data_IF_006842720591
#
_entry.id   IF_006842720591
#
_cell.length_a   1.000
_cell.length_b   1.000
_cell.length_c   1.000
_cell.angle_alpha   90.00
_cell.angle_beta   90.00
_cell.angle_gamma   90.00
#
_symmetry.space_group_name_H-M   'P 1'
#
loop_
_entity.id
_entity.type
_entity.pdbx_description
1 polymer ?
#
# COMPACT_ATOMS: atom_id res chain seq x y z
N UNK A 1 -7.25 -5.17 -0.92
CA UNK A 1 -7.34 -6.76 -1.14
C UNK A 1 -7.25 -6.51 0.24
N UNK A 2 -7.79 -8.32 0.75
CA UNK A 2 -8.23 -8.73 1.88
C UNK A 2 -7.49 -8.50 2.97
N UNK A 3 -5.57 -8.44 2.72
CA UNK A 3 -4.98 -8.70 4.04
C UNK A 3 -4.93 -7.25 4.61
N UNK A 4 -5.31 -6.29 3.62
CA UNK A 4 -5.25 -4.79 4.38
C UNK A 4 -5.97 -4.71 5.27
N UNK A 5 -6.84 -5.00 5.37
CA UNK A 5 -7.63 -5.12 6.60
C UNK A 5 -7.24 -4.84 8.00
N UNK A 6 -5.96 -6.50 7.81
CA UNK A 6 -5.44 -6.79 9.00
C UNK A 6 -4.18 -6.13 9.34
N UNK A 7 -3.98 -5.02 7.95
CA UNK A 7 -2.59 -4.15 8.19
C UNK A 7 -3.29 -3.06 9.66
N UNK A 8 -4.61 -2.81 8.87
CA UNK A 8 -5.31 -1.76 9.98
C UNK A 8 -5.68 -2.16 11.27
N UNK A 9 -6.03 -3.10 11.06
CA UNK A 9 -6.60 -3.75 12.05
C UNK A 9 -5.27 -4.04 13.39
N UNK A 10 -4.00 -4.35 12.85
CA UNK A 10 -3.30 -4.43 14.05
C UNK A 10 -2.26 -2.87 14.52
N UNK A 11 -2.33 -1.47 13.86
CA UNK A 11 -2.77 -0.62 14.14
C UNK A 11 -3.22 0.37 15.18
N UNK A 12 -4.62 -0.42 14.66
CA UNK A 12 -5.76 0.42 15.78
C UNK A 12 -6.23 -0.31 16.48
N UNK A 13 -6.74 -1.58 16.94
CA UNK A 13 -7.09 -2.19 17.62
C UNK A 13 -6.19 -2.55 18.52
N UNK A 14 -6.77 -2.40 20.10
CA UNK A 14 -6.30 -3.35 20.90
C UNK A 14 -6.51 -4.73 20.80
N UNK A 15 -5.42 -5.29 21.56
CA UNK A 15 -5.03 -6.62 21.38
C UNK A 15 -6.16 -7.38 21.77
N UNK A 16 -7.15 -7.26 22.64
CA UNK A 16 -8.48 -8.12 22.75
C UNK A 16 -9.07 -8.04 21.37
N UNK A 17 -9.48 -6.69 21.12
CA UNK A 17 -10.38 -6.83 20.07
C UNK A 17 -9.36 -7.25 18.50
N UNK A 18 -8.08 -7.26 18.66
CA UNK A 18 -7.36 -7.47 17.28
C UNK A 18 -7.21 -9.03 17.26
N UNK A 19 -7.90 -10.27 18.47
CA UNK A 19 -7.93 -10.96 18.52
C UNK A 19 -9.29 -11.78 17.82
N UNK A 20 -10.15 -10.90 18.60
CA UNK A 20 -11.66 -10.96 17.68
C UNK A 20 -11.95 -11.11 16.50
N UNK A 21 -10.68 -9.88 15.92
CA UNK A 21 -11.29 -9.57 14.64
C UNK A 21 -10.46 -10.80 13.43
N UNK A 22 -8.88 -11.44 14.15
CA UNK A 22 -8.37 -12.42 13.39
C UNK A 22 -9.71 -13.87 13.51
N UNK A 23 -9.83 -13.82 14.90
CA UNK A 23 -11.14 -15.14 14.74
C UNK A 23 -12.07 -15.33 14.17
N UNK A 24 -13.00 -13.67 13.51
CA UNK A 24 -13.86 -13.65 12.37
C UNK A 24 -13.20 -13.72 10.83
N UNK A 25 -12.25 -13.41 11.17
CA UNK A 25 -11.09 -13.41 9.65
C UNK A 25 -10.88 -14.58 9.38
N UNK A 26 -10.50 -15.32 10.33
CA UNK A 26 -9.95 -16.65 9.67
C UNK A 26 -11.29 -17.43 8.75
N UNK A 27 -12.07 -17.29 9.55
CA UNK A 27 -13.28 -18.31 9.39
C UNK A 27 -13.79 -17.71 7.57
N UNK A 28 -13.53 -16.87 7.13
CA UNK A 28 -13.75 -16.18 5.74
C UNK A 28 -12.60 -16.14 4.45
N UNK A 29 -10.86 -16.20 5.36
CA UNK A 29 -9.80 -16.86 4.44
C UNK A 29 -9.85 -17.02 3.22
N UNK A 30 -10.66 -18.47 3.02
CA UNK A 30 -10.77 -19.49 2.02
C UNK A 30 -11.65 -18.97 0.87
N UNK A 31 -12.40 -17.65 1.31
CA UNK A 31 -13.27 -17.68 0.32
C UNK A 31 -12.94 -16.49 -0.65
N UNK A 32 -11.43 -15.78 -0.25
CA UNK A 32 -11.54 -14.32 -1.54
C UNK A 32 -10.44 -15.31 -2.46
N UNK A 33 -10.96 -14.35 -3.56
CA UNK A 33 -9.46 -15.22 -4.65
C UNK A 33 -8.36 -14.39 -4.26
N UNK A 34 -7.55 -15.65 -4.56
CA UNK A 34 -6.11 -14.64 -4.77
C UNK A 34 -5.55 -13.67 -5.88
N UNK A 35 -4.53 -12.78 -5.75
CA UNK A 35 -4.54 -11.98 -7.21
C UNK A 35 -3.59 -12.49 -7.63
N UNK A 36 -3.49 -12.56 -9.40
CA UNK A 36 -2.28 -12.89 -10.40
C UNK A 36 -1.43 -11.71 -9.87
N UNK A 37 -1.65 -10.40 -9.85
CA UNK A 37 -0.60 -10.11 -9.54
C UNK A 37 -0.40 -8.74 -8.16
N UNK A 38 -0.13 -8.64 -7.28
CA UNK A 38 0.00 -7.51 -6.07
C UNK A 38 0.65 -6.65 -6.41
N UNK A 39 0.07 -5.31 -6.31
CA UNK A 39 0.73 -3.98 -6.65
C UNK A 39 0.59 -3.04 -5.76
N UNK A 40 1.91 -2.84 -5.32
CA UNK A 40 2.06 -1.79 -4.06
C UNK A 40 2.69 -0.30 -4.48
N UNK A 41 2.13 0.85 -4.26
CA UNK A 41 2.55 1.81 -4.67
C UNK A 41 2.97 2.21 -3.47
N UNK A 42 4.39 2.32 -3.13
CA UNK A 42 5.10 2.82 -1.63
C UNK A 42 5.50 4.26 -1.92
N UNK A 43 5.21 5.24 -1.17
CA UNK A 43 5.38 6.26 -0.92
C UNK A 43 5.98 6.36 0.65
N UNK A 44 6.51 7.43 0.96
CA UNK A 44 7.06 8.14 2.16
C UNK A 44 5.87 8.45 3.28
N UNK A 45 5.95 8.83 4.28
CA UNK A 45 5.18 8.95 5.06
C UNK A 45 4.78 10.22 5.14
N UNK A 46 5.45 11.57 4.87
CA UNK A 46 5.70 12.68 4.56
C UNK A 46 4.54 13.12 3.58
N UNK A 47 5.09 12.21 2.17
CA UNK A 47 4.57 12.42 1.31
C UNK A 47 3.23 12.17 1.21
N UNK A 48 2.66 10.93 2.07
CA UNK A 48 1.32 10.74 2.05
C UNK A 48 0.83 11.87 2.79
N UNK A 49 1.02 12.24 4.07
CA UNK A 49 0.73 13.32 4.96
C UNK A 49 0.66 14.29 3.76
N UNK A 50 1.41 14.73 3.27
CA UNK A 50 1.18 16.46 2.41
C UNK A 50 0.09 16.02 1.71
N UNK A 51 -0.21 14.98 0.83
CA UNK A 51 -1.38 14.55 -0.07
C UNK A 51 -2.37 14.79 0.72
N UNK A 52 -2.55 14.14 2.13
CA UNK A 52 -3.87 14.04 3.10
C UNK A 52 -4.44 15.58 3.09
N UNK A 53 -3.49 16.19 3.54
CA UNK A 53 -3.45 17.76 3.89
C UNK A 53 -3.85 18.50 2.76
N UNK A 54 -3.59 18.07 1.53
CA UNK A 54 -4.27 18.78 -0.23
C UNK A 54 -5.67 18.38 -0.38
N UNK A 55 -6.09 17.13 -0.17
CA UNK A 55 -7.53 16.69 0.17
C UNK A 55 -8.54 17.52 0.84
N UNK A 56 -8.00 17.84 2.37
CA UNK A 56 -8.59 19.12 2.86
C UNK A 56 -10.15 18.38 3.64
N UNK A 57 -10.03 17.31 3.87
CA UNK A 57 -11.57 16.34 4.40
C UNK A 57 -11.28 16.15 6.26
N UNK A 58 -11.91 16.93 6.57
CA UNK A 58 -12.61 17.12 8.03
C UNK A 58 -11.57 15.95 8.99
N UNK A 59 -12.00 14.45 8.17
CA UNK A 59 -12.02 13.74 8.93
C UNK A 59 -10.35 13.18 8.84
N UNK A 60 -9.93 13.83 7.89
CA UNK A 60 -8.42 13.20 7.38
C UNK A 60 -7.39 14.30 8.45
N UNK A 61 -7.94 15.52 9.26
CA UNK A 61 -7.20 16.13 9.47
C UNK A 61 -6.60 15.50 11.26
N UNK A 62 -7.10 14.29 11.58
CA UNK A 62 -7.00 13.62 12.70
C UNK A 62 -5.93 12.93 12.42
N UNK A 63 -5.25 12.37 11.33
CA UNK A 63 -4.21 11.80 10.66
C UNK A 63 -3.22 12.56 10.84
N UNK A 64 -2.33 12.36 11.29
CA UNK A 64 -0.86 12.76 12.05
C UNK A 64 0.11 11.92 11.20
N UNK A 65 1.23 12.92 11.01
CA UNK A 65 2.90 11.73 10.87
C UNK A 65 3.33 10.67 11.24
N UNK A 66 2.87 10.58 12.63
CA UNK A 66 2.98 9.17 13.54
C UNK A 66 2.39 7.91 13.02
N UNK A 67 0.59 8.73 13.06
CA UNK A 67 0.19 7.41 12.27
C UNK A 67 0.79 6.93 11.15
N UNK A 68 0.44 7.90 9.89
CA UNK A 68 1.11 7.44 8.68
C UNK A 68 2.64 6.42 8.42
N UNK A 69 3.79 6.64 9.69
CA UNK A 69 4.96 6.54 9.81
C UNK A 69 4.38 4.62 10.37
N UNK A 70 3.33 4.53 11.36
CA UNK A 70 2.96 3.30 11.75
C UNK A 70 2.52 2.35 10.69
N UNK A 71 1.56 3.05 10.12
CA UNK A 71 0.93 2.56 8.65
C UNK A 71 2.63 2.23 7.77
N UNK A 72 2.66 2.96 7.44
CA UNK A 72 3.54 2.41 6.17
C UNK A 72 4.67 1.61 7.08
N UNK A 73 5.11 0.91 8.13
CA UNK A 73 5.63 0.18 8.53
C UNK A 73 4.93 -1.03 8.27
N UNK A 74 3.89 -0.78 8.76
CA UNK A 74 3.11 -2.17 9.28
C UNK A 74 2.90 -2.77 7.50
N UNK A 75 2.89 -1.96 6.36
CA UNK A 75 2.90 -2.32 4.86
C UNK A 75 3.78 -2.88 4.28
N UNK A 76 5.35 -2.10 5.06
CA UNK A 76 6.79 -3.06 4.68
C UNK A 76 6.63 -3.98 5.43
N UNK A 77 6.53 -4.61 6.44
CA UNK A 77 6.60 -5.63 7.11
C UNK A 77 5.68 -6.91 6.54
N UNK A 78 4.54 -6.58 5.95
CA UNK A 78 3.65 -7.41 5.39
C UNK A 78 4.37 -7.39 4.06
N UNK A 79 4.80 -6.32 3.14
CA UNK A 79 4.88 -6.70 2.22
C UNK A 79 6.56 -7.89 1.69
N UNK A 80 7.26 -7.57 2.83
CA UNK A 80 8.63 -7.97 2.70
C UNK A 80 8.25 -9.03 3.28
N UNK A 81 7.13 -10.31 3.95
CA UNK A 81 6.94 -11.57 3.66
C UNK A 81 5.70 -12.17 2.89
N UNK A 82 5.18 -11.42 2.14
CA UNK A 82 4.59 -11.53 1.26
C UNK A 82 4.67 -12.58 -0.20
N UNK A 83 4.00 -13.71 -0.38
CA UNK A 83 4.44 -14.64 -1.26
C UNK A 83 3.28 -15.53 -1.71
N UNK A 84 2.06 -14.97 -1.28
CA UNK A 84 0.79 -15.26 -2.18
C UNK A 84 0.29 -15.60 -3.61
N UNK A 85 0.86 -14.04 -4.24
CA UNK A 85 0.94 -14.07 -6.17
C UNK A 85 2.49 -13.27 -5.73
N UNK A 86 2.63 -12.96 -7.19
CA UNK A 86 3.55 -11.96 -7.63
C UNK A 86 3.03 -10.74 -6.91
N UNK A 87 4.74 -9.92 -6.72
CA UNK A 87 4.51 -8.23 -5.81
C UNK A 87 5.30 -7.70 -6.95
N UNK A 88 4.76 -6.93 -7.02
CA UNK A 88 5.46 -5.31 -7.96
C UNK A 88 5.27 -4.51 -6.68
N UNK A 89 6.37 -3.54 -6.45
CA UNK A 89 6.71 -2.45 -5.54
C UNK A 89 7.18 -1.63 -6.16
N UNK A 90 6.41 -0.61 -6.63
CA UNK A 90 6.66 0.98 -7.13
C UNK A 90 6.75 1.79 -6.43
N UNK A 91 8.23 2.52 -5.72
CA UNK A 91 8.21 3.56 -5.15
C UNK A 91 8.19 4.66 -6.04
N UNK A 92 6.84 5.57 -5.91
CA UNK A 92 6.86 6.26 -6.33
C UNK A 92 6.79 7.98 -5.61
N UNK A 93 7.70 7.71 -4.78
CA UNK A 93 7.58 9.26 -4.29
C UNK A 93 8.77 10.17 -4.87
N UNK A 94 8.95 10.17 -6.27
CA UNK A 94 9.35 10.81 -6.79
C UNK A 94 9.04 11.57 -8.27
N UNK A 95 7.75 10.67 -8.61
CA UNK A 95 6.77 10.93 -9.38
C UNK A 95 4.66 11.36 -9.17
N UNK A 96 4.74 12.10 -10.03
CA UNK A 96 2.82 11.93 -9.90
C UNK A 96 2.48 12.14 -11.10
N UNK A 97 1.62 10.48 -10.74
CA UNK A 97 1.20 9.64 -11.63
C UNK A 97 0.09 10.68 -12.11
N UNK A 98 -0.91 11.40 -10.86
CA UNK A 98 -2.00 11.95 -10.92
C UNK A 98 -1.93 12.55 -12.32
N UNK A 99 -1.24 13.94 -12.10
CA UNK A 99 -1.15 14.80 -13.15
C UNK A 99 -0.10 14.68 -14.07
N UNK A 100 0.39 14.21 -13.98
CA UNK A 100 1.72 13.96 -15.33
C UNK A 100 1.55 12.38 -15.59
N UNK A 101 1.04 12.84 -17.24
CA UNK A 101 1.12 11.68 -18.06
C UNK A 101 2.03 10.45 -18.24
N UNK A 102 3.03 10.98 -18.58
CA UNK A 102 4.10 10.05 -18.43
C UNK A 102 4.64 9.40 -17.31
N UNK A 103 4.15 10.09 -16.19
CA UNK A 103 4.38 9.49 -15.26
C UNK A 103 3.61 8.05 -15.07
N UNK A 104 2.45 8.09 -15.05
CA UNK A 104 1.63 7.61 -15.19
C UNK A 104 2.06 6.27 -16.23
N UNK A 105 2.61 6.56 -17.25
CA UNK A 105 2.65 5.21 -18.20
C UNK A 105 3.79 4.81 -17.88
N UNK A 106 4.85 5.09 -17.04
CA UNK A 106 6.19 4.50 -16.67
C UNK A 106 5.23 3.61 -15.92
N UNK A 107 4.03 3.61 -14.84
CA UNK A 107 3.46 2.83 -14.05
C UNK A 107 2.82 1.58 -14.66
N UNK A 108 2.09 2.00 -15.84
CA UNK A 108 1.64 1.19 -16.41
C UNK A 108 2.42 0.08 -17.44
N UNK A 109 3.34 0.76 -17.90
CA UNK A 109 4.63 0.07 -18.37
C UNK A 109 5.16 -1.56 -17.61
N UNK A 110 5.23 -0.84 -16.21
CA UNK A 110 5.85 -2.05 -14.86
C UNK A 110 5.18 -2.93 -15.35
N UNK A 111 3.78 -2.60 -15.09
CA UNK A 111 2.10 -3.36 -14.97
C UNK A 111 2.33 -4.74 -16.32
N UNK A 112 2.70 -4.07 -17.30
CA UNK A 112 2.73 -5.48 -18.09
C UNK A 112 4.13 -5.85 -18.65
N UNK A 113 4.82 -5.50 -17.84
CA UNK A 113 5.93 -6.76 -17.40
C UNK A 113 5.61 -7.96 -17.05
N UNK A 114 5.81 -9.02 -17.50
CA UNK A 114 5.74 -10.27 -16.71
C UNK A 114 6.51 -10.50 -15.81
N UNK A 115 5.84 -9.87 -14.29
CA UNK A 115 6.35 -10.22 -12.86
C UNK A 115 6.61 -11.62 -12.26
N UNK A 116 7.50 -11.91 -11.89
CA UNK A 116 7.99 -13.13 -11.44
C UNK A 116 8.17 -13.11 -10.53
N UNK A 117 7.63 -13.84 -9.06
CA UNK A 117 8.07 -13.49 -7.53
C UNK A 117 7.96 -12.32 -7.20
N UNK A 118 9.27 -11.17 -6.66
CA UNK A 118 9.19 -10.15 -5.94
C UNK A 118 9.71 -9.22 -6.72
N UNK A 119 9.39 -7.87 -7.54
CA UNK A 119 10.17 -7.07 -8.41
C UNK A 119 9.79 -5.65 -7.49
N UNK A 120 11.01 -4.99 -7.24
CA UNK A 120 10.86 -3.34 -6.84
C UNK A 120 11.63 -2.44 -7.35
N UNK A 121 10.59 -1.64 -7.79
CA UNK A 121 11.24 -0.14 -8.80
C UNK A 121 11.00 1.09 -8.66
N UNK A 122 12.14 1.78 -8.48
CA UNK A 122 11.98 3.04 -7.62
C UNK A 122 12.02 3.81 -9.24
N UNK A 123 10.57 4.62 -8.76
CA UNK A 123 10.34 5.46 -10.44
C UNK A 123 11.14 6.75 -10.66
N UNK A 124 11.26 7.56 -11.35
CA UNK A 124 12.29 8.39 -11.91
C UNK A 124 11.03 9.64 -12.11
N UNK A 125 11.17 10.86 -12.02
CA UNK A 125 10.32 11.78 -12.68
C UNK A 125 10.12 11.94 -14.15
N UNK A 126 9.27 11.98 -15.32
CA UNK A 126 9.61 12.24 -16.67
C UNK A 126 10.02 13.98 -16.55
N UNK A 127 11.32 14.45 -17.93
CA UNK A 127 10.79 15.26 -18.16
C UNK A 127 10.03 15.88 -19.25
N UNK A 128 10.33 14.87 -20.38
CA UNK A 128 9.27 15.13 -21.26
C UNK A 128 8.12 15.10 -21.43
#
# INVERSE_FOLDING_TARGET
>A
IFQKESLFAEVNLSNEELKLFEDVKSKFYEKYPKPDLLIYLQASPKRIFDQVKMRGKEYEEKINLEYLEKICSAYSEFFFSYSESPLLVLNVDDVDFVSNQMDFNQIIDCVKKNIIGREFINLSPSFF
#
